data_IF_956240827049
#
_entry.id   IF_956240827049
#
_cell.length_a   1.000
_cell.length_b   1.000
_cell.length_c   1.000
_cell.angle_alpha   90.00
_cell.angle_beta   90.00
_cell.angle_gamma   90.00
#
_symmetry.space_group_name_H-M   'P 1'
#
loop_
_entity.id
_entity.type
_entity.pdbx_description
1 polymer ?
#
# COMPACT_ATOMS: atom_id res chain seq x y z
N UNK A 1 36.74 -23.98 -11.83
CA UNK A 1 37.37 -22.69 -11.09
C UNK A 1 36.29 -21.49 -11.55
N UNK A 2 35.09 -21.19 -10.88
CA UNK A 2 34.04 -20.29 -11.02
C UNK A 2 34.09 -19.95 -9.18
N UNK A 3 34.82 -18.47 -8.93
CA UNK A 3 34.59 -17.92 -8.28
C UNK A 3 33.05 -17.53 -8.18
N UNK A 4 32.37 -17.79 -6.66
CA UNK A 4 31.28 -17.48 -6.47
C UNK A 4 31.32 -15.91 -5.27
N UNK A 5 31.16 -15.24 -6.25
CA UNK A 5 30.81 -13.66 -5.96
C UNK A 5 29.66 -13.27 -5.33
N UNK A 6 30.23 -12.53 -3.72
CA UNK A 6 29.22 -12.55 -3.03
C UNK A 6 28.09 -11.92 -3.62
N UNK A 7 26.55 -11.69 -3.51
CA UNK A 7 25.89 -10.88 -3.84
C UNK A 7 25.69 -9.90 -3.60
N UNK A 8 26.36 -8.53 -4.34
CA UNK A 8 26.44 -7.32 -4.29
C UNK A 8 25.23 -6.38 -4.00
N UNK A 9 25.26 -5.71 -2.89
CA UNK A 9 24.10 -4.78 -2.71
C UNK A 9 23.26 -4.15 -3.73
N UNK A 10 23.77 -4.12 -4.48
CA UNK A 10 23.06 -3.46 -6.02
C UNK A 10 21.97 -4.76 -6.97
N UNK A 11 22.46 -5.74 -6.03
CA UNK A 11 21.06 -6.92 -6.43
C UNK A 11 20.15 -6.99 -5.62
N UNK A 12 20.35 -6.60 -4.02
CA UNK A 12 19.05 -6.13 -2.97
C UNK A 12 18.05 -4.95 -3.30
N UNK A 13 18.86 -4.21 -4.30
CA UNK A 13 18.33 -2.62 -4.56
C UNK A 13 17.55 -3.17 -5.57
N UNK A 14 18.79 -3.63 -6.75
CA UNK A 14 17.36 -3.98 -7.77
C UNK A 14 15.74 -4.76 -7.44
N UNK A 15 15.78 -5.58 -6.55
CA UNK A 15 14.62 -6.17 -6.29
C UNK A 15 13.97 -5.40 -5.38
N UNK A 16 14.40 -4.20 -4.46
CA UNK A 16 13.31 -3.44 -3.51
C UNK A 16 12.95 -2.06 -4.70
N UNK A 17 13.56 -1.90 -5.23
CA UNK A 17 13.32 -0.89 -6.15
C UNK A 17 12.13 -0.82 -6.94
N UNK A 18 12.11 -1.29 -7.27
CA UNK A 18 10.18 -1.75 -8.40
C UNK A 18 9.15 -1.66 -7.11
N UNK A 19 8.75 -1.89 -5.77
CA UNK A 19 7.97 -1.81 -4.84
C UNK A 19 7.94 -0.64 -4.62
N UNK A 20 9.25 0.19 -3.98
CA UNK A 20 9.51 1.26 -3.52
C UNK A 20 8.87 2.55 -4.45
N UNK A 21 9.29 2.13 -5.80
CA UNK A 21 8.97 2.80 -6.72
C UNK A 21 7.64 2.91 -6.69
N UNK A 22 6.65 1.80 -6.57
CA UNK A 22 5.40 1.80 -7.42
C UNK A 22 4.24 2.21 -6.10
N UNK A 23 5.13 2.97 -4.75
CA UNK A 23 4.78 2.98 -3.49
C UNK A 23 4.64 4.36 -3.77
N UNK A 24 5.50 4.82 -3.79
CA UNK A 24 6.36 6.47 -4.21
C UNK A 24 5.14 6.61 -5.51
N UNK A 25 5.51 5.96 -6.53
CA UNK A 25 4.31 6.47 -7.46
C UNK A 25 2.67 6.48 -7.42
N UNK A 26 2.20 5.37 -6.53
CA UNK A 26 0.96 6.00 -5.95
C UNK A 26 0.83 6.66 -4.89
N UNK A 27 1.51 7.26 -4.01
CA UNK A 27 1.60 8.47 -3.23
C UNK A 27 1.64 9.57 -3.98
N UNK A 28 2.89 9.97 -5.08
CA UNK A 28 2.93 10.76 -6.07
C UNK A 28 1.70 11.33 -6.94
N UNK A 29 1.16 10.10 -7.35
CA UNK A 29 0.07 10.04 -7.87
C UNK A 29 -1.35 10.34 -7.40
N UNK A 30 -1.52 10.32 -5.85
CA UNK A 30 -2.22 10.53 -5.02
C UNK A 30 -2.15 12.17 -4.84
N UNK A 31 -1.35 12.39 -4.43
CA UNK A 31 -0.58 13.74 -4.15
C UNK A 31 -0.93 14.33 -5.62
N UNK A 32 -0.72 14.22 -6.70
CA UNK A 32 -0.71 14.96 -8.08
C UNK A 32 -2.66 15.13 -7.85
N UNK A 33 -3.18 14.18 -7.82
CA UNK A 33 -4.93 14.04 -7.89
C UNK A 33 -5.24 15.30 -6.94
N UNK A 34 -4.55 15.16 -5.65
CA UNK A 34 -5.09 16.64 -4.60
C UNK A 34 -4.77 17.80 -4.90
N UNK A 35 -3.25 18.05 -5.56
CA UNK A 35 -2.80 19.04 -6.14
C UNK A 35 -3.56 19.78 -7.76
N UNK A 36 -4.07 18.65 -8.39
CA UNK A 36 -4.74 18.86 -9.57
C UNK A 36 -5.91 19.20 -9.60
N UNK A 37 -6.69 19.32 -8.69
CA UNK A 37 -8.17 19.59 -8.83
C UNK A 37 -7.98 21.44 -9.37
N UNK A 38 -7.86 21.83 -10.39
CA UNK A 38 -8.32 22.82 -10.90
C UNK A 38 -9.92 23.18 -10.47
N UNK A 39 -10.02 24.13 -10.53
CA UNK A 39 -11.30 25.24 -9.74
C UNK A 39 -12.10 24.87 -10.99
N UNK A 40 -12.80 23.58 -11.40
CA UNK A 40 -14.22 23.95 -11.54
C UNK A 40 -15.25 23.23 -10.25
N UNK A 41 -15.89 24.33 -9.49
CA UNK A 41 -16.23 24.41 -8.42
C UNK A 41 -17.92 23.96 -9.05
N UNK A 42 -18.51 22.82 -8.89
CA UNK A 42 -19.87 22.35 -9.13
C UNK A 42 -20.79 22.13 -7.84
N UNK A 43 -22.01 22.75 -7.98
CA UNK A 43 -23.11 22.22 -7.16
C UNK A 43 -23.98 24.00 -7.04
N UNK A 44 -25.34 23.53 -6.70
CA UNK A 44 -26.35 24.18 -6.40
C UNK A 44 -26.16 25.57 -6.34
N UNK A 45 -26.29 27.14 -6.69
CA UNK A 45 -25.79 28.65 -5.86
C UNK A 45 -24.62 28.68 -5.88
N UNK A 46 -23.23 27.78 -6.37
CA UNK A 46 -22.02 27.74 -6.37
C UNK A 46 -21.78 29.26 -7.30
N UNK A 47 -20.89 29.96 -6.89
CA UNK A 47 -20.44 31.28 -7.80
C UNK A 47 -19.20 30.50 -8.45
N UNK A 48 -18.59 29.79 -8.54
CA UNK A 48 -17.66 28.93 -9.30
C UNK A 48 -18.39 28.25 -10.27
N UNK A 49 -19.52 28.09 -10.23
CA UNK A 49 -20.46 27.00 -11.25
C UNK A 49 -21.04 27.57 -12.41
N UNK A 50 -20.95 27.16 -13.68
CA UNK A 50 -21.19 27.42 -14.66
C UNK A 50 -23.12 26.74 -14.99
N UNK A 51 -22.66 25.40 -14.20
CA UNK A 51 -24.03 24.84 -14.63
C UNK A 51 -25.44 25.65 -14.20
N UNK A 52 -26.46 25.69 -15.00
CA UNK A 52 -27.79 26.09 -15.06
C UNK A 52 -28.14 26.31 -13.64
N UNK A 53 -27.70 25.58 -12.23
CA UNK A 53 -28.16 25.72 -10.78
C UNK A 53 -27.54 25.91 -10.39
N UNK A 54 -26.39 26.67 -10.67
CA UNK A 54 -25.01 27.57 -10.46
C UNK A 54 -25.45 28.77 -10.42
N UNK A 55 -24.13 29.98 -9.60
CA UNK A 55 -24.48 30.89 -9.60
C UNK A 55 -23.37 32.33 -10.22
N UNK A 56 -22.59 31.62 -11.34
CA UNK A 56 -21.23 32.62 -11.49
C UNK A 56 -21.57 33.60 -12.32
N UNK A 57 -22.65 33.42 -13.11
CA UNK A 57 -23.18 34.64 -13.67
C UNK A 57 -23.68 36.27 -12.89
N UNK A 58 -24.12 35.61 -11.37
CA UNK A 58 -24.64 37.06 -10.68
C UNK A 58 -23.19 37.09 -9.61
N UNK A 59 -22.02 36.42 -9.45
CA UNK A 59 -21.11 36.32 -8.82
C UNK A 59 -19.96 37.23 -9.30
N UNK A 60 -20.18 36.69 -10.90
CA UNK A 60 -19.63 37.65 -11.65
C UNK A 60 -20.11 38.73 -11.74
N UNK A 61 -21.35 39.41 -11.99
CA UNK A 61 -22.24 41.08 -12.33
C UNK A 61 -22.07 41.43 -10.49
N UNK A 62 -21.66 40.70 -9.95
CA UNK A 62 -21.81 41.55 -8.21
C UNK A 62 -20.08 42.56 -8.57
N UNK A 63 -19.16 41.06 -8.70
CA UNK A 63 -18.01 41.56 -9.09
C UNK A 63 -17.82 42.59 -9.67
N UNK A 64 -17.91 42.99 -10.41
CA UNK A 64 -17.98 43.53 -11.78
C UNK A 64 -18.27 45.42 -11.36
N UNK A 65 -19.54 45.24 -10.27
CA UNK A 65 -20.17 46.46 -9.40
C UNK A 65 -19.06 46.31 -8.04
N UNK A 66 -17.82 46.09 -8.22
CA UNK A 66 -16.65 46.14 -7.02
C UNK A 66 -17.50 45.55 -5.67
N UNK A 67 -18.63 44.75 -5.52
CA UNK A 67 -18.58 43.70 -4.56
C UNK A 67 -17.20 42.81 -4.47
N UNK A 68 -16.39 42.74 -2.92
CA UNK A 68 -15.76 41.31 -2.53
C UNK A 68 -16.93 40.53 -2.57
N UNK A 69 -16.90 39.78 -3.52
CA UNK A 69 -17.47 38.20 -3.20
C UNK A 69 -16.46 37.31 -2.50
N UNK A 70 -16.25 36.93 -1.50
CA UNK A 70 -15.85 35.97 -0.98
C UNK A 70 -16.71 34.33 -0.25
N UNK A 71 -16.60 33.11 -1.47
CA UNK A 71 -17.11 32.19 -1.30
C UNK A 71 -16.50 31.45 -0.19
N UNK A 72 -17.58 30.78 0.99
CA UNK A 72 -17.12 30.29 1.66
C UNK A 72 -17.49 28.56 1.88
N UNK A 73 -17.20 27.79 1.98
CA UNK A 73 -17.78 26.61 1.67
C UNK A 73 -17.50 25.88 3.42
N UNK A 74 -17.07 26.50 4.32
CA UNK A 74 -17.18 25.98 5.97
C UNK A 74 -17.45 26.84 6.74
N UNK A 75 -17.78 26.21 7.30
CA UNK A 75 -18.31 26.83 9.08
C UNK A 75 -17.23 28.26 9.42
N UNK A 76 -15.89 27.52 9.50
CA UNK A 76 -14.89 28.12 9.59
C UNK A 76 -14.63 29.25 9.33
N UNK A 77 -15.00 29.31 7.55
CA UNK A 77 -14.45 30.02 6.45
C UNK A 77 -15.42 31.28 6.56
N UNK A 78 -16.59 30.99 7.12
CA UNK A 78 -17.84 31.87 7.26
C UNK A 78 -17.40 32.56 8.29
N UNK A 79 -16.96 31.83 9.24
CA UNK A 79 -16.86 32.53 10.73
C UNK A 79 -15.85 33.65 10.39
N UNK A 80 -14.70 33.09 9.58
CA UNK A 80 -13.30 33.88 9.12
C UNK A 80 -13.66 34.95 8.27
N UNK A 81 -14.71 35.30 7.23
CA UNK A 81 -14.92 35.91 6.61
C UNK A 81 -16.33 37.31 6.76
N UNK A 82 -17.00 37.10 7.79
CA UNK A 82 -18.40 37.84 8.33
C UNK A 82 -17.39 38.55 9.00
N UNK A 83 -18.33 40.12 8.92
CA UNK A 83 -17.96 41.29 9.44
C UNK A 83 -18.98 42.31 9.80
N UNK A 84 -19.10 42.96 10.33
CA UNK A 84 -20.30 44.01 10.92
C UNK A 84 -20.25 44.36 9.83
N UNK A 85 -20.13 44.89 8.73
CA UNK A 85 -20.09 45.58 7.93
C UNK A 85 -20.32 44.80 6.08
N UNK A 86 -20.71 43.31 6.55
CA UNK A 86 -21.11 42.77 5.32
C UNK A 86 -22.37 42.24 4.79
N UNK A 87 -22.59 41.66 3.89
CA UNK A 87 -24.08 40.71 3.37
C UNK A 87 -23.16 39.51 3.77
N UNK A 88 -24.22 38.84 4.21
CA UNK A 88 -24.02 37.22 4.57
C UNK A 88 -25.31 36.61 3.81
N UNK A 89 -24.97 35.75 2.35
CA UNK A 89 -26.06 34.63 1.97
C UNK A 89 -25.34 33.28 2.07
N UNK A 90 -26.54 32.47 3.08
CA UNK A 90 -26.44 31.26 2.97
C UNK A 90 -27.71 30.29 2.40
N UNK A 91 -26.81 29.75 1.64
CA UNK A 91 -27.70 28.84 0.65
C UNK A 91 -28.56 27.63 1.37
N UNK A 92 -28.15 26.89 2.26
CA UNK A 92 -28.79 26.27 2.67
C UNK A 92 -28.61 26.51 4.53
N UNK A 93 -29.56 27.17 5.25
CA UNK A 93 -29.92 27.38 5.91
C UNK A 93 -29.70 25.96 7.08
N UNK A 94 -30.85 25.11 7.00
CA UNK A 94 -31.51 23.94 7.24
C UNK A 94 -29.76 22.93 7.73
N UNK A 95 -28.88 23.86 7.08
CA UNK A 95 -27.41 22.35 7.28
C UNK A 95 -26.73 23.42 8.55
N UNK A 96 -26.89 24.27 8.73
CA UNK A 96 -25.77 24.99 9.85
C UNK A 96 -26.98 25.11 11.08
N UNK A 97 -25.99 24.88 12.51
CA UNK A 97 -26.64 24.36 13.76
C UNK A 97 -27.51 26.25 14.30
N UNK A 98 -28.25 26.03 14.82
CA UNK A 98 -29.12 27.64 14.96
C UNK A 98 -28.55 28.42 15.88
N UNK A 99 -27.56 28.13 16.87
CA UNK A 99 -26.46 28.75 17.89
C UNK A 99 -25.42 29.66 16.80
N UNK A 100 -25.16 28.52 15.53
CA UNK A 100 -23.50 28.80 14.50
C UNK A 100 -24.52 29.86 14.04
N UNK A 101 -26.05 29.42 13.05
CA UNK A 101 -26.40 30.64 12.58
C UNK A 101 -26.87 31.88 13.46
N UNK A 102 -27.24 32.60 14.31
CA UNK A 102 -27.81 33.25 15.02
C UNK A 102 -26.34 34.30 15.27
N UNK A 103 -25.33 33.15 15.46
CA UNK A 103 -23.82 34.15 15.65
C UNK A 103 -23.32 34.74 14.81
N UNK A 104 -23.71 33.93 13.22
CA UNK A 104 -23.59 34.33 12.16
C UNK A 104 -24.51 35.59 11.85
N UNK A 105 -25.63 35.60 11.88
CA UNK A 105 -26.60 36.75 11.89
C UNK A 105 -26.11 37.95 12.52
N UNK A 106 -25.81 37.81 13.76
CA UNK A 106 -25.37 38.92 14.60
C UNK A 106 -24.53 40.05 14.41
N UNK A 107 -23.46 39.01 13.03
CA UNK A 107 -21.69 40.15 13.11
C UNK A 107 -22.52 40.16 11.71
N UNK A 108 -23.17 40.23 10.60
CA UNK A 108 -23.50 40.47 9.85
C UNK A 108 -24.62 42.00 9.56
N UNK A 109 -24.47 42.62 8.97
CA UNK A 109 -25.31 43.99 8.35
C UNK A 109 -26.56 43.54 7.87
N UNK A 110 -26.52 42.74 7.36
CA UNK A 110 -27.80 42.13 5.95
C UNK A 110 -27.62 40.64 5.88
N UNK A 111 -28.67 39.94 6.23
CA UNK A 111 -28.34 38.10 6.01
C UNK A 111 -29.62 37.86 5.03
N UNK A 112 -29.10 37.34 4.33
CA UNK A 112 -29.98 36.62 2.69
C UNK A 112 -29.89 35.17 3.14
N UNK A 113 -31.16 34.24 3.78
CA UNK A 113 -31.58 32.81 3.93
C UNK A 113 -32.46 32.65 2.45
N UNK A 114 -31.34 31.71 1.68
CA UNK A 114 -32.26 30.84 1.27
C UNK A 114 -33.22 29.65 1.36
N UNK A 115 -34.15 29.65 0.99
CA UNK A 115 -35.28 28.24 1.30
C UNK A 115 -34.87 28.13 2.59
N UNK A 116 -34.99 28.58 4.12
CA UNK A 116 -35.46 28.36 5.10
C UNK A 116 -36.59 27.06 5.98
N UNK A 117 -35.70 26.19 5.94
CA UNK A 117 -36.87 25.25 6.22
C UNK A 117 -37.45 25.27 7.94
N UNK A 118 -38.00 24.13 8.20
CA UNK A 118 -38.48 24.23 9.68
C UNK A 118 -37.75 23.90 10.47
N UNK A 119 -36.64 23.29 10.51
CA UNK A 119 -35.47 23.70 11.78
C UNK A 119 -34.93 24.87 12.13
N UNK A 120 -34.77 25.73 11.08
CA UNK A 120 -34.39 27.19 11.04
C UNK A 120 -35.28 28.27 11.26
N UNK A 121 -36.61 27.86 11.04
CA UNK A 121 -37.73 28.86 11.50
C UNK A 121 -37.94 28.52 13.02
N UNK A 122 -37.86 27.49 13.52
CA UNK A 122 -38.19 26.90 14.77
C UNK A 122 -37.09 28.03 15.80
N UNK A 123 -35.41 27.73 15.47
CA UNK A 123 -34.38 27.51 16.66
C UNK A 123 -34.03 28.88 16.14
N UNK A 124 -34.30 29.48 15.02
CA UNK A 124 -33.43 30.57 14.61
C UNK A 124 -34.45 31.74 14.19
N UNK A 125 -35.42 31.45 13.89
CA UNK A 125 -36.32 32.80 13.71
C UNK A 125 -37.97 32.27 13.88
N UNK A 126 -38.09 32.67 15.01
CA UNK A 126 -39.50 31.55 15.87
C UNK A 126 -41.02 32.54 15.64
N UNK A 127 -40.37 33.50 15.20
CA UNK A 127 -41.65 34.66 14.96
C UNK A 127 -42.11 34.03 13.31
N UNK A 128 -41.28 33.77 12.57
CA UNK A 128 -41.62 33.23 11.34
C UNK A 128 -42.24 32.08 11.24
N UNK A 129 -43.51 31.82 9.98
CA UNK A 129 -44.23 30.61 9.97
C UNK A 129 -43.93 30.63 8.58
N UNK A 130 -44.25 29.21 7.97
CA UNK A 130 -44.70 28.80 6.83
C UNK A 130 -45.75 28.92 6.28
N UNK A 131 -46.46 29.95 5.05
CA UNK A 131 -47.65 30.43 5.10
C UNK A 131 -48.33 29.73 4.04
N UNK A 132 -47.41 29.28 2.60
CA UNK A 132 -47.87 28.46 1.38
C UNK A 132 -46.57 27.76 0.82
N UNK A 133 -46.85 27.41 -0.35
CA UNK A 133 -45.46 27.07 -0.78
C UNK A 133 -46.34 26.88 -2.48
N UNK A 134 -45.83 28.17 -3.50
CA UNK A 134 -46.46 27.67 -4.12
C UNK A 134 -45.62 27.89 -6.36
N UNK A 135 -45.32 26.96 -7.25
CA UNK A 135 -44.65 26.95 -8.46
C UNK A 135 -43.92 28.08 -8.13
N UNK A 136 -42.53 28.23 -9.06
CA UNK A 136 -42.02 29.11 -9.56
C UNK A 136 -42.24 29.75 -10.75
N UNK A 137 -42.94 30.92 -10.65
CA UNK A 137 -43.63 31.64 -12.24
C UNK A 137 -42.92 33.07 -11.59
N UNK A 138 -43.48 33.83 -12.79
CA UNK A 138 -43.55 35.65 -12.76
C UNK A 138 -44.56 36.10 -11.31
N UNK A 139 -43.96 37.17 -10.94
CA UNK A 139 -44.49 37.03 -9.46
C UNK A 139 -44.17 39.02 -9.34
N UNK A 140 -45.00 39.96 -9.10
CA UNK A 140 -44.97 41.02 -8.73
C UNK A 140 -44.63 41.60 -7.44
N UNK A 141 -43.96 42.72 -6.48
CA UNK A 141 -43.23 42.60 -5.81
C UNK A 141 -44.56 43.11 -4.51
N UNK A 142 -45.37 43.73 -4.83
CA UNK A 142 -46.55 44.07 -3.93
C UNK A 142 -46.32 44.59 -2.32
N UNK A 143 -45.52 45.38 -2.40
CA UNK A 143 -44.76 45.49 -1.29
C UNK A 143 -43.67 46.62 -1.32
N UNK A 144 -43.34 47.33 -0.46
CA UNK A 144 -42.24 49.02 -0.55
C UNK A 144 -40.81 48.41 0.06
N UNK A 145 -40.07 47.38 -0.16
CA UNK A 145 -39.29 47.09 -0.13
C UNK A 145 -38.28 46.93 -1.67
N UNK A 146 -36.90 48.10 -0.92
CA UNK A 146 -36.23 48.81 -1.97
C UNK A 146 -35.82 47.62 -3.22
N UNK A 147 -35.38 46.37 -2.65
CA UNK A 147 -34.97 45.32 -3.24
C UNK A 147 -35.71 45.04 -4.32
N UNK A 148 -36.80 44.43 -4.18
CA UNK A 148 -38.20 44.55 -4.83
C UNK A 148 -38.78 45.17 -5.81
N UNK A 149 -38.45 46.66 -5.50
CA UNK A 149 -39.33 47.51 -5.91
C UNK A 149 -38.72 47.42 -7.19
N UNK A 150 -36.89 48.18 -7.13
CA UNK A 150 -35.67 47.95 -8.27
C UNK A 150 -35.95 46.80 -9.06
N UNK A 151 -36.26 45.38 -8.64
CA UNK A 151 -36.37 44.49 -9.66
C UNK A 151 -37.88 44.36 -10.67
N UNK A 152 -38.69 44.76 -9.58
CA UNK A 152 -40.00 44.68 -10.34
C UNK A 152 -40.22 43.05 -9.86
N UNK A 153 -41.11 42.73 -11.63
CA UNK A 153 -41.36 41.78 -11.63
C UNK A 153 -39.99 40.80 -11.73
N UNK A 154 -40.30 39.24 -10.50
CA UNK A 154 -39.53 38.48 -10.88
C UNK A 154 -39.67 36.91 -11.35
N UNK A 155 -38.88 36.18 -11.20
CA UNK A 155 -39.08 34.61 -11.32
C UNK A 155 -38.97 33.68 -10.07
N UNK A 156 -39.96 33.87 -9.21
CA UNK A 156 -40.21 33.83 -8.13
C UNK A 156 -41.11 32.58 -7.70
N UNK A 157 -41.34 32.00 -6.11
CA UNK A 157 -42.03 31.02 -6.02
C UNK A 157 -41.51 30.09 -4.76
N UNK A 158 -41.55 29.23 -4.61
CA UNK A 158 -41.35 27.93 -3.42
C UNK A 158 -42.00 28.45 -2.31
N UNK A 159 -41.52 28.39 -0.60
CA UNK A 159 -41.78 28.52 0.45
C UNK A 159 -42.40 29.95 0.58
N UNK A 160 -43.39 30.21 0.71
CA UNK A 160 -44.51 31.47 0.91
C UNK A 160 -43.84 31.59 2.91
N UNK A 161 -44.05 32.72 3.35
CA UNK A 161 -43.28 32.90 4.75
C UNK A 161 -44.20 34.09 5.17
N UNK A 162 -45.24 34.00 6.70
CA UNK A 162 -45.32 35.43 7.17
C UNK A 162 -45.03 35.22 8.17
N UNK A 163 -44.59 36.69 8.72
CA UNK A 163 -44.49 37.52 10.00
C UNK A 163 -44.68 38.57 10.66
N UNK A 164 -45.41 38.56 12.12
CA UNK A 164 -45.62 39.51 12.26
C UNK A 164 -44.94 41.07 12.62
N UNK A 165 -45.27 42.24 11.80
CA UNK A 165 -44.20 43.49 11.66
C UNK A 165 -43.33 42.96 10.30
N UNK A 166 -43.48 41.98 9.63
CA UNK A 166 -42.25 41.43 8.63
C UNK A 166 -42.63 42.42 7.43
N UNK A 167 -41.88 42.70 6.24
CA UNK A 167 -42.17 43.12 5.30
C UNK A 167 -42.19 42.21 4.09
N UNK A 168 -43.53 41.62 3.44
CA UNK A 168 -43.61 40.72 2.82
C UNK A 168 -43.37 41.07 1.32
N UNK A 169 -42.66 40.30 0.60
CA UNK A 169 -43.36 40.60 -0.91
C UNK A 169 -43.44 39.47 -2.00
N UNK A 170 -43.36 39.34 -3.22
CA UNK A 170 -43.86 38.55 -4.20
C UNK A 170 -44.90 37.07 -3.73
N UNK A 171 -46.30 37.99 -3.64
CA UNK A 171 -47.22 36.87 -2.85
C UNK A 171 -47.15 35.41 -3.92
N UNK A 172 -47.33 34.16 -2.81
CA UNK A 172 -47.52 33.04 -3.96
C UNK A 172 -49.10 32.72 -3.69
N UNK A 173 -49.55 31.96 -4.71
CA UNK A 173 -50.63 31.61 -5.18
C UNK A 173 -51.67 31.09 -3.84
N UNK A 174 -50.37 30.15 -3.05
CA UNK A 174 -51.26 29.78 -1.70
C UNK A 174 -50.83 30.52 -0.64
N UNK A 175 -50.11 31.24 -0.61
CA UNK A 175 -50.66 32.72 0.80
C UNK A 175 -48.78 32.84 1.22
N UNK A 176 -48.28 33.98 1.91
CA UNK A 176 -47.49 34.19 2.49
C UNK A 176 -46.83 35.09 0.95
N UNK A 177 -45.08 35.73 1.77
CA UNK A 177 -44.48 36.56 0.73
C UNK A 177 -43.36 35.73 0.81
N UNK A 178 -43.18 35.09 -0.98
CA UNK A 178 -41.88 34.45 -1.45
C UNK A 178 -40.73 35.28 -0.74
N UNK A 179 -40.88 36.69 -0.90
CA UNK A 179 -39.63 37.16 -0.22
C UNK A 179 -40.35 37.86 1.14
N UNK A 180 -39.19 37.84 2.36
CA UNK A 180 -39.65 38.43 3.91
C UNK A 180 -38.60 38.99 4.16
N UNK A 181 -38.93 40.28 4.70
CA UNK A 181 -37.88 40.96 5.35
C UNK A 181 -37.89 41.62 6.53
N UNK A 182 -36.97 41.18 7.68
CA UNK A 182 -36.92 41.45 8.95
C UNK A 182 -36.02 42.41 9.31
N UNK A 183 -36.59 43.06 10.04
CA UNK A 183 -35.50 43.96 11.30
C UNK A 183 -35.06 43.16 11.94
N UNK A 184 -33.74 43.05 12.37
CA UNK A 184 -33.07 42.18 13.44
C UNK A 184 -32.03 43.02 14.06
N UNK A 185 -31.50 42.16 15.26
CA UNK A 185 -30.57 42.75 16.30
C UNK A 185 -29.09 43.94 15.69
N UNK A 186 -28.88 43.04 14.64
CA UNK A 186 -27.73 43.50 13.82
C UNK A 186 -28.09 43.95 12.21
N UNK A 187 -29.31 44.35 11.98
CA UNK A 187 -29.63 44.38 10.62
C UNK A 187 -30.60 44.29 10.09
N UNK A 188 -30.44 43.75 8.64
CA UNK A 188 -31.84 43.21 8.22
C UNK A 188 -31.70 41.89 7.80
N UNK A 189 -32.60 40.67 8.06
CA UNK A 189 -32.67 39.44 8.04
C UNK A 189 -33.64 39.27 6.80
N UNK A 190 -33.11 39.18 5.30
CA UNK A 190 -34.30 38.85 4.18
C UNK A 190 -34.26 36.98 3.71
N UNK A 191 -35.94 36.20 3.64
CA UNK A 191 -35.65 35.28 3.22
C UNK A 191 -36.25 34.93 2.21
N UNK A 192 -35.61 34.00 1.27
CA UNK A 192 -35.93 33.66 -0.34
C UNK A 192 -36.54 32.12 0.33
N UNK A 193 -37.73 32.33 -0.45
CA UNK A 193 -38.68 31.15 -0.72
C UNK A 193 -38.05 30.00 -2.34
N UNK A 194 -37.36 30.45 -2.83
CA UNK A 194 -36.54 29.85 -4.01
C UNK A 194 -35.25 30.28 -4.41
N UNK A 195 -34.68 29.40 -4.51
CA UNK A 195 -32.62 29.71 -5.38
C UNK A 195 -33.13 30.34 -6.31
N UNK A 196 -34.66 30.30 -6.93
CA UNK A 196 -34.27 30.33 -8.70
C UNK A 196 -33.56 31.78 -9.33
N UNK A 197 -34.10 33.33 -8.66
CA UNK A 197 -33.72 34.19 -8.99
C UNK A 197 -31.86 34.37 -9.25
N UNK A 198 -31.35 33.68 -8.19
CA UNK A 198 -30.03 33.60 -8.15
C UNK A 198 -28.99 33.05 -9.01
N UNK A 199 -30.14 31.82 -9.67
CA UNK A 199 -29.70 30.76 -10.63
C UNK A 199 -28.96 31.23 -12.12
N UNK A 200 -27.63 30.92 -12.46
CA UNK A 200 -27.60 31.01 -13.94
C UNK A 200 -28.95 30.63 -15.06
N UNK A 201 -29.51 29.88 -14.73
CA UNK A 201 -30.74 29.71 -15.61
C UNK A 201 -31.50 30.61 -15.96
N UNK A 202 -31.86 31.44 -14.54
CA UNK A 202 -32.89 32.48 -14.51
C UNK A 202 -32.78 33.84 -14.19
N UNK A 203 -31.58 33.74 -14.19
CA UNK A 203 -30.62 35.08 -14.20
C UNK A 203 -31.40 36.52 -14.74
N UNK A 204 -31.01 36.14 -16.16
CA UNK A 204 -31.24 37.01 -17.04
C UNK A 204 -33.10 37.25 -17.85
N UNK A 205 -34.24 36.21 -16.28
CA UNK A 205 -35.76 36.04 -16.39
C UNK A 205 -35.56 37.06 -15.52
N UNK A 206 -36.58 38.35 -16.22
CA UNK A 206 -37.74 39.67 -15.49
C UNK A 206 -36.64 40.42 -15.10
N UNK A 207 -36.91 40.45 -13.66
CA UNK A 207 -35.90 41.35 -13.25
C UNK A 207 -34.60 40.55 -11.86
N UNK A 208 -34.87 39.33 -12.19
CA UNK A 208 -34.15 38.47 -11.14
C UNK A 208 -32.53 38.87 -10.90
N UNK A 209 -32.10 39.61 -12.16
CA UNK A 209 -30.26 39.86 -11.73
C UNK A 209 -30.46 41.71 -10.80
N UNK A 210 -31.43 42.25 -11.37
CA UNK A 210 -31.69 43.74 -10.02
C UNK A 210 -32.09 43.01 -8.91
N UNK A 211 -32.37 41.90 -8.43
CA UNK A 211 -33.08 41.60 -7.16
C UNK A 211 -31.85 41.40 -6.64
N UNK A 212 -31.10 40.10 -7.34
CA UNK A 212 -30.09 39.65 -6.97
C UNK A 212 -28.93 40.63 -6.80
N UNK A 213 -28.60 41.56 -7.75
CA UNK A 213 -27.79 42.63 -6.77
C UNK A 213 -27.90 43.80 -5.75
N UNK A 214 -29.59 43.96 -5.64
CA UNK A 214 -29.89 44.87 -4.93
C UNK A 214 -29.75 44.33 -3.40
N UNK A 215 -29.96 42.83 -3.15
CA UNK A 215 -29.86 41.97 -2.35
C UNK A 215 -28.66 41.73 -1.55
N UNK A 216 -27.56 41.56 -2.30
CA UNK A 216 -26.13 41.09 -2.42
C UNK A 216 -25.23 42.52 -2.32
N UNK A 217 -25.73 43.29 -3.12
CA UNK A 217 -24.43 44.32 -3.39
C UNK A 217 -24.63 45.58 -2.50
N UNK A 218 -25.52 45.53 -1.35
CA UNK A 218 -25.62 46.73 -0.34
C UNK A 218 -24.35 47.01 0.32
N UNK A 219 -23.31 45.83 0.37
CA UNK A 219 -22.07 46.46 0.63
C UNK A 219 -21.17 45.97 0.22
N UNK A 220 -19.81 46.50 0.59
CA UNK A 220 -18.73 46.29 -0.50
C UNK A 220 -17.95 44.65 -0.19
N UNK A 221 -18.48 43.97 1.03
CA UNK A 221 -18.24 42.17 1.04
C UNK A 221 -19.22 41.80 1.37
N UNK A 222 -19.36 40.59 0.60
CA UNK A 222 -20.28 39.94 0.35
C UNK A 222 -19.76 37.88 0.95
N UNK A 223 -20.48 37.96 1.63
CA UNK A 223 -19.75 36.42 2.46
C UNK A 223 -20.85 35.46 1.69
N UNK A 224 -20.11 34.39 0.94
CA UNK A 224 -21.75 33.56 0.26
C UNK A 224 -20.75 32.50 0.91
N UNK A 225 -21.78 32.24 1.80
CA UNK A 225 -21.76 30.80 2.31
C UNK A 225 -22.46 29.32 1.86
N UNK A 226 -21.94 28.63 1.61
CA UNK A 226 -22.43 27.07 1.28
C UNK A 226 -22.40 26.24 1.72
N UNK A 227 -23.06 25.85 3.30
CA UNK A 227 -23.24 25.00 4.00
C UNK A 227 -22.40 23.60 3.00
N UNK A 228 -22.17 22.54 3.76
CA UNK A 228 -21.73 21.30 3.05
C UNK A 228 -21.84 20.62 4.40
N UNK A 229 -22.68 19.35 3.99
CA UNK A 229 -23.11 18.41 5.40
C UNK A 229 -21.22 17.25 5.36
N UNK A 230 -20.59 17.35 4.67
CA UNK A 230 -18.99 16.62 4.63
C UNK A 230 -18.10 18.26 5.80
N UNK A 231 -18.68 19.08 6.03
CA UNK A 231 -18.15 20.42 6.71
C UNK A 231 -17.82 19.84 8.18
N UNK A 232 -16.94 19.72 8.91
CA UNK A 232 -16.57 19.27 10.34
C UNK A 232 -17.37 20.61 11.09
N UNK A 233 -16.92 21.26 10.80
CA UNK A 233 -17.53 23.09 11.47
C UNK A 233 -19.02 22.93 11.96
N UNK A 234 -19.93 21.99 11.32
CA UNK A 234 -21.23 22.25 11.47
C UNK A 234 -21.69 20.91 12.64
N UNK A 235 -20.58 20.34 12.90
CA UNK A 235 -21.11 19.08 14.05
C UNK A 235 -20.60 19.52 15.03
N UNK A 236 -20.53 19.95 16.36
CA UNK A 236 -19.70 20.26 17.69
C UNK A 236 -20.19 18.79 18.59
N UNK A 237 -20.50 17.97 17.69
CA UNK A 237 -21.02 16.56 18.04
C UNK A 237 -20.07 15.39 17.19
N UNK A 238 -19.62 15.85 16.00
CA UNK A 238 -18.84 14.36 15.35
C UNK A 238 -17.52 14.81 14.99
N UNK A 239 -16.67 14.24 16.61
CA UNK A 239 -15.17 14.01 16.45
C UNK A 239 -14.94 13.18 14.71
N UNK A 240 -13.69 13.47 14.70
CA UNK A 240 -13.27 13.09 13.54
C UNK A 240 -13.09 11.53 13.55
N UNK A 241 -13.74 10.99 12.33
CA UNK A 241 -13.18 9.16 12.32
C UNK A 241 -11.67 8.73 13.02
N UNK A 242 -10.96 9.74 12.94
CA UNK A 242 -9.82 9.70 13.22
C UNK A 242 -9.52 9.98 14.52
N UNK A 243 -10.44 10.94 15.07
CA UNK A 243 -10.52 10.96 17.07
C UNK A 243 -11.32 10.07 17.36
N UNK A 244 -12.23 9.45 16.64
CA UNK A 244 -12.71 8.12 17.49
C UNK A 244 -12.19 6.76 17.42
N UNK A 245 -10.97 6.98 17.01
CA UNK A 245 -9.73 6.00 17.23
C UNK A 245 -9.52 6.17 18.36
N UNK A 246 -9.33 5.18 19.21
CA UNK A 246 -8.84 5.48 20.76
C UNK A 246 -7.12 5.78 20.54
N UNK A 247 -6.36 6.39 21.11
CA UNK A 247 -4.98 6.86 21.16
C UNK A 247 -4.50 5.41 21.11
N UNK A 248 -4.32 4.37 21.87
CA UNK A 248 -4.33 3.02 21.68
C UNK A 248 -4.34 2.11 20.39
N UNK A 249 -4.84 2.68 19.71
CA UNK A 249 -4.62 2.16 18.01
C UNK A 249 -3.41 2.45 16.98
N UNK A 250 -3.14 4.04 18.04
CA UNK A 250 -1.73 4.39 17.16
C UNK A 250 -0.38 3.75 17.66
N UNK A 251 -0.74 3.07 18.66
CA UNK A 251 0.54 2.57 19.38
C UNK A 251 0.37 0.97 18.58
N UNK A 252 -0.40 0.61 18.92
CA UNK A 252 -0.77 -0.99 17.71
C UNK A 252 -0.70 -0.62 16.14
N UNK A 253 -1.11 0.11 15.40
CA UNK A 253 -0.63 0.34 14.37
C UNK A 253 0.72 0.05 14.22
N UNK A 254 1.54 1.71 15.09
CA UNK A 254 3.05 1.77 15.08
C UNK A 254 3.87 0.14 15.47
N UNK A 255 3.39 -0.52 16.64
CA UNK A 255 3.77 -1.89 16.97
C UNK A 255 4.09 -2.78 15.41
N UNK A 256 2.61 -2.59 14.92
CA UNK A 256 2.21 -3.41 14.02
C UNK A 256 2.94 -3.18 12.56
N UNK A 257 3.89 -1.62 12.34
CA UNK A 257 4.52 -1.16 11.55
C UNK A 257 6.42 -1.79 11.76
N UNK A 258 6.49 -2.02 13.08
CA UNK A 258 7.52 -2.01 13.76
C UNK A 258 7.67 -3.91 13.36
N UNK A 259 6.75 -4.72 13.40
CA UNK A 259 7.51 -5.76 13.22
C UNK A 259 6.80 -6.39 11.89
N UNK A 260 6.08 -5.78 10.78
CA UNK A 260 6.80 -5.89 9.49
C UNK A 260 7.98 -5.90 9.19
N UNK A 261 8.27 -4.11 9.72
CA UNK A 261 9.85 -4.11 9.29
C UNK A 261 10.66 -5.02 10.05
N UNK A 262 10.73 -5.86 11.35
CA UNK A 262 11.65 -6.69 11.85
C UNK A 262 11.69 -8.22 10.79
N UNK A 263 10.59 -8.25 10.44
CA UNK A 263 10.35 -9.15 9.81
C UNK A 263 10.58 -9.27 8.31
N UNK A 264 10.22 -8.41 7.62
CA UNK A 264 11.17 -8.00 5.90
C UNK A 264 12.77 -8.07 6.07
N UNK A 265 13.33 -7.43 7.86
CA UNK A 265 14.66 -7.06 7.73
C UNK A 265 15.35 -9.04 8.73
N UNK A 266 14.39 -9.82 8.83
CA UNK A 266 14.55 -10.87 8.93
C UNK A 266 14.98 -11.67 8.01
N UNK A 267 13.39 -11.83 6.93
CA UNK A 267 13.52 -12.57 5.71
C UNK A 267 14.79 -11.66 4.73
N UNK A 268 15.16 -10.61 4.53
CA UNK A 268 16.03 -10.50 3.93
C UNK A 268 17.67 -10.93 4.21
N UNK A 269 17.53 -11.22 5.46
CA UNK A 269 18.64 -11.57 6.04
C UNK A 269 18.60 -13.32 6.09
N UNK A 270 19.43 -13.82 4.50
CA UNK A 270 19.48 -15.14 3.84
C UNK A 270 20.71 -15.87 4.63
N UNK A 271 20.40 -16.99 5.11
CA UNK A 271 21.64 -17.81 5.78
C UNK A 271 21.55 -18.37 4.50
N UNK A 272 22.84 -18.28 3.61
CA UNK A 272 23.39 -18.94 3.10
C UNK A 272 23.76 -20.56 2.81
N UNK A 273 23.16 -21.28 1.93
CA UNK A 273 23.24 -22.91 1.15
C UNK A 273 23.96 -23.78 2.21
N UNK A 274 23.57 -24.60 2.79
CA UNK A 274 24.37 -25.49 4.08
C UNK A 274 25.43 -26.36 2.87
N UNK A 275 27.16 -26.18 3.26
CA UNK A 275 27.68 -26.76 2.52
C UNK A 275 27.40 -28.51 2.71
N UNK A 276 27.28 -28.97 1.32
CA UNK A 276 27.30 -30.16 1.27
C UNK A 276 28.72 -30.82 0.66
N UNK A 277 29.04 -31.39 2.06
CA UNK A 277 30.40 -32.37 1.82
C UNK A 277 29.86 -33.33 0.75
N UNK A 278 30.87 -33.49 -0.29
CA UNK A 278 31.21 -34.50 -1.03
C UNK A 278 31.09 -36.31 -0.52
N UNK A 279 30.55 -37.02 -0.74
CA UNK A 279 30.47 -38.38 -0.21
C UNK A 279 31.57 -39.37 -0.73
N UNK A 280 32.39 -40.23 -0.25
CA UNK A 280 33.67 -40.84 -0.83
C UNK A 280 32.84 -41.92 -1.93
N UNK A 281 33.91 -41.58 -2.90
CA UNK A 281 33.36 -42.51 -3.88
C UNK A 281 33.96 -43.78 -3.90
N UNK A 282 32.81 -44.99 -4.42
CA UNK A 282 34.17 -46.65 -4.14
C UNK A 282 34.64 -46.66 -5.25
N UNK A 283 35.55 -46.91 -5.19
CA UNK A 283 36.26 -47.48 -6.25
C UNK A 283 36.22 -49.02 -6.24
N UNK A 284 35.85 -49.92 -7.52
CA UNK A 284 36.48 -51.33 -7.89
C UNK A 284 37.61 -51.73 -7.25
N UNK A 285 37.87 -52.88 -6.52
CA UNK A 285 38.70 -53.33 -6.01
C UNK A 285 39.80 -54.15 -7.14
N UNK A 286 39.78 -54.65 -8.80
CA UNK A 286 39.82 -54.31 -9.74
C UNK A 286 41.21 -53.44 -10.06
N UNK A 287 40.09 -52.11 -10.04
CA UNK A 287 41.62 -50.93 -10.50
C UNK A 287 42.35 -50.16 -9.44
N UNK A 288 42.04 -50.50 -8.04
CA UNK A 288 43.00 -50.71 -7.33
C UNK A 288 44.34 -51.35 -7.41
N UNK A 289 44.39 -52.34 -8.13
CA UNK A 289 44.94 -54.05 -7.96
C UNK A 289 45.64 -53.19 -9.11
N UNK A 290 45.34 -53.27 -10.38
CA UNK A 290 45.56 -52.47 -11.57
C UNK A 290 46.72 -51.40 -11.37
N UNK A 291 46.07 -50.37 -10.51
CA UNK A 291 47.01 -49.01 -10.67
C UNK A 291 48.09 -49.50 -9.97
N UNK A 292 47.96 -50.39 -8.72
CA UNK A 292 49.40 -50.81 -7.99
C UNK A 292 50.17 -51.89 -9.09
N UNK A 293 49.79 -52.49 -9.57
CA UNK A 293 50.86 -53.38 -10.34
C UNK A 293 51.16 -52.79 -11.21
N UNK A 294 50.53 -51.14 -12.40
CA UNK A 294 51.30 -50.77 -13.04
C UNK A 294 52.39 -49.28 -12.59
N UNK A 295 51.94 -49.31 -11.31
CA UNK A 295 53.56 -48.48 -9.85
C UNK A 295 54.16 -49.13 -9.92
N UNK A 296 54.25 -50.67 -9.28
CA UNK A 296 55.58 -51.32 -9.70
C UNK A 296 56.55 -51.83 -10.50
N UNK A 297 55.45 -51.96 -11.72
CA UNK A 297 56.16 -51.71 -13.22
C UNK A 297 57.13 -50.83 -13.15
N UNK A 298 56.60 -49.44 -13.39
CA UNK A 298 56.69 -48.20 -13.59
C UNK A 298 58.18 -47.98 -13.05
N UNK A 299 58.28 -48.20 -11.27
CA UNK A 299 59.13 -48.45 -10.35
C UNK A 299 60.53 -49.59 -10.77
N UNK A 300 60.27 -50.37 -11.68
CA UNK A 300 61.19 -51.60 -12.16
C UNK A 300 61.18 -52.49 -10.86
N UNK A 301 60.23 -52.34 -9.52
CA UNK A 301 60.05 -52.78 -7.93
C UNK A 301 60.02 -54.41 -8.15
N UNK A 302 60.61 -55.35 -9.39
CA UNK A 302 59.87 -56.90 -9.21
C UNK A 302 60.86 -57.41 -7.76
N UNK A 303 61.43 -57.34 -7.50
CA UNK A 303 62.11 -57.71 -5.65
C UNK A 303 60.91 -57.83 -5.13
N UNK A 304 60.52 -56.67 -4.62
CA UNK A 304 59.12 -56.03 -4.01
C UNK A 304 57.98 -56.92 -4.28
N UNK A 305 57.67 -56.77 -5.79
CA UNK A 305 56.85 -57.43 -5.62
C UNK A 305 56.58 -58.58 -5.46
N UNK A 306 57.71 -59.47 -5.96
CA UNK A 306 57.97 -61.06 -5.71
C UNK A 306 57.61 -61.44 -4.26
N UNK A 307 58.09 -60.48 -3.08
CA UNK A 307 58.32 -60.70 -2.29
C UNK A 307 56.86 -60.92 -1.50
N UNK A 308 56.09 -59.57 -1.55
CA UNK A 308 54.55 -59.36 -1.79
C UNK A 308 53.98 -60.70 -2.00
N UNK A 309 54.39 -61.00 -3.04
CA UNK A 309 53.47 -62.23 -3.42
C UNK A 309 53.82 -63.45 -2.64
N UNK A 310 55.07 -64.07 -2.35
CA UNK A 310 55.37 -64.98 -1.38
C UNK A 310 55.16 -65.07 -0.14
N UNK A 311 54.51 -63.76 0.46
CA UNK A 311 54.02 -63.17 1.60
C UNK A 311 53.07 -63.57 1.81
N UNK A 312 52.13 -63.48 0.62
CA UNK A 312 50.89 -63.45 0.54
C UNK A 312 50.35 -64.91 0.36
N UNK A 313 51.32 -65.78 -0.46
CA UNK A 313 51.15 -67.32 -0.86
C UNK A 313 51.48 -67.96 0.54
N UNK A 314 52.31 -67.38 1.88
CA UNK A 314 52.84 -68.30 2.81
C UNK A 314 51.61 -68.35 3.56
N UNK A 315 50.75 -66.96 3.53
CA UNK A 315 49.47 -66.65 4.17
C UNK A 315 48.36 -67.47 4.07
N UNK A 316 48.46 -67.69 2.78
CA UNK A 316 47.41 -68.37 2.57
C UNK A 316 47.63 -69.66 2.34
N UNK A 317 48.57 -70.59 1.70
CA UNK A 317 49.33 -71.83 2.36
C UNK A 317 49.33 -72.58 3.84
N UNK A 318 49.40 -71.33 4.87
CA UNK A 318 49.43 -71.69 6.21
C UNK A 318 48.10 -72.23 6.47
N UNK A 319 46.69 -71.06 6.36
CA UNK A 319 45.34 -71.15 6.33
C UNK A 319 44.41 -72.46 5.44
N UNK A 320 45.55 -72.87 4.52
CA UNK A 320 45.20 -73.93 3.87
C UNK A 320 45.27 -75.55 4.67
N UNK A 321 46.87 -75.24 5.06
CA UNK A 321 47.47 -76.74 5.81
C UNK A 321 46.47 -76.26 7.33
N UNK A 322 46.18 -75.54 7.77
CA UNK A 322 45.96 -75.19 9.48
C UNK A 322 47.12 -75.20 10.09
N UNK A 323 47.96 -74.62 9.36
CA UNK A 323 49.04 -74.34 10.39
C UNK A 323 49.23 -72.64 11.05
N UNK A 324 49.88 -72.56 12.50
CA UNK A 324 49.18 -71.03 13.00
C UNK A 324 49.89 -70.26 12.14
N UNK A 325 49.70 -68.91 12.70
CA UNK A 325 50.78 -67.66 11.62
C UNK A 325 52.00 -67.86 11.86
N UNK A 326 52.85 -68.33 12.64
CA UNK A 326 54.23 -68.07 13.48
C UNK A 326 54.90 -69.54 13.73
N UNK A 327 54.38 -70.23 13.17
CA UNK A 327 54.65 -71.32 12.53
C UNK A 327 56.19 -71.16 11.32
N UNK A 328 57.42 -72.05 11.80
CA UNK A 328 58.31 -71.59 11.18
C UNK A 328 58.54 -72.45 9.53
N UNK A 329 59.18 -71.30 9.02
CA UNK A 329 59.96 -71.80 7.67
C UNK A 329 60.11 -73.16 7.28
N UNK A 330 60.99 -74.08 8.19
CA UNK A 330 61.20 -75.19 7.64
C UNK A 330 59.50 -76.34 7.97
N UNK A 331 58.36 -75.82 9.16
CA UNK A 331 57.56 -76.67 8.99
C UNK A 331 56.05 -76.44 7.80
N UNK A 332 56.30 -74.82 7.28
CA UNK A 332 55.18 -74.85 6.17
C UNK A 332 56.26 -75.10 5.06
N UNK A 333 57.30 -75.58 4.69
CA UNK A 333 58.06 -76.49 3.66
C UNK A 333 58.03 -77.72 3.59
N UNK A 334 58.09 -78.64 5.02
CA UNK A 334 57.75 -79.69 4.83
C UNK A 334 56.40 -80.09 4.72
N UNK A 335 55.26 -79.50 5.59
CA UNK A 335 53.68 -79.84 5.25
C UNK A 335 53.41 -79.06 3.72
N UNK A 336 54.12 -78.31 3.15
CA UNK A 336 53.87 -78.29 1.57
C UNK A 336 54.35 -79.41 0.75
N UNK A 337 55.60 -79.79 1.29
CA UNK A 337 56.22 -81.17 0.52
C UNK A 337 55.74 -82.35 0.60
N UNK A 338 55.07 -82.68 1.67
CA UNK A 338 54.39 -83.51 1.79
C UNK A 338 52.56 -84.03 1.49
N UNK A 339 52.41 -82.52 1.03
CA UNK A 339 51.09 -82.52 0.58
C UNK A 339 50.95 -82.80 -0.71
N UNK A 340 52.16 -82.01 -1.09
CA UNK A 340 52.44 -81.79 -2.84
C UNK A 340 53.24 -82.77 -3.54
N UNK A 341 53.94 -83.89 -3.00
CA UNK A 341 55.24 -84.80 -3.08
C UNK A 341 56.02 -84.40 -3.72
N UNK A 342 56.33 -82.50 -3.76
CA UNK A 342 57.43 -82.10 -4.43
C UNK A 342 58.64 -82.11 -3.32
N UNK A 343 59.80 -82.16 -3.29
CA UNK A 343 60.95 -82.11 -2.95
C UNK A 343 61.13 -80.73 -2.36
N UNK A 344 61.72 -80.67 -0.62
CA UNK A 344 61.52 -79.83 0.15
C UNK A 344 62.27 -78.45 -0.04
N UNK A 345 63.31 -79.07 -1.04
CA UNK A 345 64.33 -77.64 -1.30
C UNK A 345 63.81 -76.75 -2.25
N UNK A 346 62.83 -77.51 -3.72
CA UNK A 346 62.28 -76.46 -4.68
C UNK A 346 61.15 -75.76 -4.10
N UNK A 347 60.25 -75.85 -2.98
CA UNK A 347 59.16 -75.42 -2.45
C UNK A 347 59.71 -74.81 -1.56
N UNK A 348 61.13 -74.84 -0.44
CA UNK A 348 61.51 -73.67 -0.14
C UNK A 348 62.49 -72.78 -1.11
N UNK A 349 62.95 -73.11 -2.17
CA UNK A 349 63.57 -71.94 -3.28
C UNK A 349 62.41 -70.77 -4.18
N UNK A 350 61.08 -71.77 -3.91
CA UNK A 350 59.47 -71.00 -4.36
C UNK A 350 58.67 -69.75 -3.40
N UNK A 351 58.94 -70.37 -2.27
CA UNK A 351 58.15 -69.62 -1.05
C UNK A 351 59.65 -68.45 -0.11
N UNK A 352 60.88 -68.67 -0.30
CA UNK A 352 61.62 -68.57 0.32
C UNK A 352 63.00 -67.67 -0.18
N UNK A 353 63.23 -68.21 -1.65
CA UNK A 353 64.58 -68.06 -2.51
C UNK A 353 64.97 -66.71 -2.63
N UNK A 354 65.53 -66.61 -3.35
CA UNK A 354 66.57 -64.96 -3.32
C UNK A 354 65.73 -63.81 -4.14
N UNK A 355 65.91 -62.41 -4.25
CA UNK A 355 65.13 -61.99 -4.40
C UNK A 355 65.09 -61.72 -6.19
N UNK A 356 63.59 -61.17 -6.40
CA UNK A 356 63.69 -61.24 -8.66
C UNK A 356 64.20 -60.57 -8.63
N UNK A 357 65.44 -60.84 -10.13
CA UNK A 357 66.07 -59.75 -10.48
C UNK A 357 65.36 -59.14 -11.94
N UNK A 358 64.05 -59.43 -11.97
CA UNK A 358 63.60 -59.07 -13.42
C UNK A 358 62.06 -59.33 -13.52
N UNK A 359 61.51 -58.61 -14.48
CA UNK A 359 59.70 -59.18 -14.71
C UNK A 359 59.35 -60.20 -15.05
N UNK A 360 60.09 -60.77 -16.18
CA UNK A 360 60.10 -62.10 -16.73
C UNK A 360 60.02 -63.18 -15.73
N UNK A 361 61.20 -62.81 -14.88
CA UNK A 361 61.89 -64.00 -13.50
C UNK A 361 60.27 -64.17 -12.38
N UNK A 362 59.97 -62.79 -12.15
CA UNK A 362 58.70 -62.45 -11.70
C UNK A 362 57.32 -63.32 -11.93
N UNK A 363 57.21 -63.31 -13.02
CA UNK A 363 55.81 -63.69 -13.75
C UNK A 363 56.11 -65.80 -13.44
N UNK A 364 57.30 -65.79 -13.77
CA UNK A 364 57.69 -67.32 -13.48
C UNK A 364 57.60 -67.95 -11.72
N UNK A 365 57.93 -66.69 -11.39
CA UNK A 365 57.49 -66.81 -9.88
C UNK A 365 55.58 -66.66 -9.59
N UNK A 366 55.13 -66.02 -9.95
CA UNK A 366 54.02 -66.18 -9.96
C UNK A 366 52.89 -67.42 -10.48
N UNK A 367 53.20 -67.65 -11.49
CA UNK A 367 53.27 -69.13 -12.27
C UNK A 367 53.45 -70.29 -10.99
N UNK A 368 54.57 -70.58 -10.50
CA UNK A 368 54.73 -71.20 -9.91
C UNK A 368 54.42 -71.13 -8.25
N UNK A 369 54.11 -69.98 -8.03
CA UNK A 369 53.53 -69.85 -6.58
C UNK A 369 52.06 -70.76 -6.46
N UNK A 370 51.70 -70.19 -7.67
CA UNK A 370 49.87 -70.44 -8.02
C UNK A 370 49.77 -71.88 -8.34
N UNK A 371 50.64 -72.20 -9.15
CA UNK A 371 50.72 -73.95 -9.16
C UNK A 371 50.84 -74.95 -7.63
N UNK A 372 51.82 -74.27 -7.00
CA UNK A 372 52.04 -74.98 -5.45
C UNK A 372 50.91 -74.70 -4.18
N UNK A 373 50.21 -73.70 -4.75
CA UNK A 373 48.70 -73.47 -4.08
C UNK A 373 47.76 -74.06 -4.69
N UNK A 374 47.70 -74.14 -5.56
CA UNK A 374 46.33 -75.50 -6.20
C UNK A 374 46.56 -76.67 -6.17
N UNK A 375 47.92 -77.08 -6.02
CA UNK A 375 48.35 -78.28 -6.07
C UNK A 375 48.21 -78.87 -4.37
N UNK A 376 48.90 -78.01 -3.23
CA UNK A 376 48.76 -78.47 -2.08
C UNK A 376 47.57 -77.61 -1.40
N UNK A 377 46.23 -77.27 -2.22
CA UNK A 377 44.75 -76.93 -1.97
C UNK A 377 43.87 -78.07 -2.16
N UNK A 378 44.35 -79.10 -3.51
CA UNK A 378 43.57 -80.39 -4.19
C UNK A 378 43.87 -80.89 -2.94
N UNK A 379 42.32 -81.49 -2.28
CA UNK A 379 42.02 -82.97 -1.57
C UNK A 379 41.71 -83.79 -2.73
#
# INVERSE_FOLDING_TARGET
MSTSVSPDVHRIWRGARIPLALVALIFAAGALLLLGRGEQTHGALEPGSYEPGGAHALAKLLADQGVDVRPAHSMDEADAAVREDATLLVTQPDLVPAKRLDALRQHAADVVLVTPGAPTLQDSLPLVHPAGQSDVATLRPECTVAAAVAAGDVTLGGVGYASPGARSCYPGEDGGGTLLQLADSGGTTTLLGSPAPLTNARLADEGNAALGLHLLGQHKTLVWYLPSIADPGLDDTRKSIFELIPDGWYYGAAQAFIAVALLALWRARRLGPVVTEPLPIVVRAAETAEGRARLYRRAKAADHAGETLREAARTRLRTVLGLPRDADAAALVHSVSERTGRPANEIGAVLYGPPVPDDPALVRLAGELDRVEREAGRT
#
